data_IF_546726479946
#
_entry.id   IF_546726479946
#
_cell.length_a   1.000
_cell.length_b   1.000
_cell.length_c   1.000
_cell.angle_alpha   90.00
_cell.angle_beta   90.00
_cell.angle_gamma   90.00
#
_symmetry.space_group_name_H-M   'P 1'
#
loop_
_entity.id
_entity.type
_entity.pdbx_description
1 polymer ?
#
# COMPACT_ATOMS: atom_id res chain seq x y z
N UNK A 1 -5.37 43.57 -8.37
CA UNK A 1 -5.12 42.70 -6.49
C UNK A 1 -5.96 41.89 -6.60
N UNK A 2 -7.28 41.40 -7.02
CA UNK A 2 -8.61 40.56 -6.77
C UNK A 2 -8.04 39.15 -7.72
N UNK A 3 -7.37 38.92 -9.22
CA UNK A 3 -7.24 38.21 -9.63
C UNK A 3 -6.49 36.94 -9.17
N UNK A 4 -5.40 37.61 -8.71
CA UNK A 4 -4.54 36.84 -7.67
C UNK A 4 -4.67 36.04 -6.65
N UNK A 5 -5.75 36.76 -6.14
CA UNK A 5 -6.44 36.20 -4.50
C UNK A 5 -7.62 35.14 -4.89
N UNK A 6 -8.19 34.95 -6.35
CA UNK A 6 -8.82 33.82 -6.69
C UNK A 6 -8.24 32.92 -7.00
N UNK A 7 -6.77 32.70 -8.02
CA UNK A 7 -6.45 32.02 -8.50
C UNK A 7 -5.68 31.21 -7.43
N UNK A 8 -5.39 31.61 -5.97
CA UNK A 8 -4.78 31.13 -4.83
C UNK A 8 -5.91 29.88 -4.60
N UNK A 9 -6.92 30.77 -4.37
CA UNK A 9 -7.71 29.73 -3.72
C UNK A 9 -8.69 28.55 -4.93
N UNK A 10 -8.46 29.06 -5.85
CA UNK A 10 -9.00 27.75 -6.76
C UNK A 10 -7.78 26.53 -6.61
N UNK A 11 -6.37 27.11 -6.96
CA UNK A 11 -5.35 26.16 -6.19
C UNK A 11 -5.51 25.77 -4.74
N UNK A 12 -5.97 26.14 -4.25
CA UNK A 12 -6.03 25.52 -2.72
C UNK A 12 -7.32 24.63 -2.61
N UNK A 13 -8.21 24.72 -3.52
CA UNK A 13 -9.42 23.98 -3.84
C UNK A 13 -8.78 22.73 -4.43
N UNK A 14 -8.10 22.73 -5.36
CA UNK A 14 -8.06 21.78 -6.22
C UNK A 14 -6.96 20.68 -5.66
N UNK A 15 -5.40 21.57 -4.71
CA UNK A 15 -5.08 21.04 -3.79
C UNK A 15 -5.74 20.23 -3.00
N UNK A 16 -6.79 21.31 -2.08
CA UNK A 16 -7.19 20.17 -1.14
C UNK A 16 -8.13 18.86 -1.85
N UNK A 17 -8.94 19.06 -2.87
CA UNK A 17 -9.53 17.58 -3.72
C UNK A 17 -8.14 16.68 -3.88
N UNK A 18 -7.05 17.23 -4.26
CA UNK A 18 -6.38 15.72 -4.24
C UNK A 18 -5.44 15.34 -2.98
N UNK A 19 -5.61 16.61 -2.07
CA UNK A 19 -5.22 15.74 -0.64
C UNK A 19 -6.52 14.97 0.00
N UNK A 20 -7.63 15.64 0.01
CA UNK A 20 -8.64 14.50 0.34
C UNK A 20 -8.73 12.76 -0.48
N UNK A 21 -8.69 12.92 -1.70
CA UNK A 21 -8.54 11.68 -2.40
C UNK A 21 -7.14 10.58 -2.00
N UNK A 22 -6.19 11.00 -1.42
CA UNK A 22 -4.84 10.02 -1.29
C UNK A 22 -5.03 9.80 0.39
N UNK A 23 -5.87 10.24 1.05
CA UNK A 23 -5.99 9.81 2.93
C UNK A 23 -6.59 8.74 3.16
N UNK A 24 -7.56 7.54 2.54
CA UNK A 24 -8.06 6.54 3.44
C UNK A 24 -7.09 5.38 3.94
N UNK A 25 -6.42 5.15 3.30
CA UNK A 25 -5.65 4.38 3.61
C UNK A 25 -4.53 4.53 4.39
N UNK A 26 -3.45 5.34 4.93
CA UNK A 26 -2.59 5.55 5.93
C UNK A 26 -3.57 6.18 7.66
N UNK A 27 -4.53 6.75 7.08
CA UNK A 27 -5.39 7.22 8.53
C UNK A 27 -5.79 5.49 9.14
N UNK A 28 -5.71 4.48 8.30
CA UNK A 28 -6.86 3.67 9.28
C UNK A 28 -5.62 3.26 10.27
N UNK A 29 -4.06 2.94 9.46
CA UNK A 29 -2.67 2.45 10.37
C UNK A 29 -2.75 3.48 11.72
N UNK A 30 -2.89 5.09 11.29
CA UNK A 30 -2.40 6.38 12.36
C UNK A 30 -3.72 5.97 13.16
N UNK A 31 -5.18 5.22 12.87
CA UNK A 31 -6.09 5.32 13.89
C UNK A 31 -6.21 4.27 14.34
N UNK A 32 -5.24 3.16 14.83
CA UNK A 32 -4.86 2.23 15.37
C UNK A 32 -3.79 2.62 16.78
N UNK A 33 -2.89 2.94 15.81
CA UNK A 33 -1.65 3.98 16.80
C UNK A 33 -2.55 4.90 18.03
N UNK A 34 -3.21 5.91 17.63
CA UNK A 34 -4.06 7.38 18.20
C UNK A 34 -4.36 6.37 19.21
N UNK A 35 -5.49 5.56 19.15
CA UNK A 35 -6.10 4.84 19.97
C UNK A 35 -5.50 4.05 20.85
N UNK A 36 -4.55 3.56 20.71
CA UNK A 36 -4.00 2.97 21.34
C UNK A 36 -2.90 3.96 22.80
N UNK A 37 -2.68 4.65 21.87
CA UNK A 37 -1.90 6.29 23.15
C UNK A 37 -2.78 6.98 23.87
N UNK A 38 -4.02 7.20 23.20
CA UNK A 38 -5.21 7.46 23.91
C UNK A 38 -5.65 6.75 25.25
N UNK A 39 -5.79 5.60 24.60
CA UNK A 39 -6.13 4.48 25.73
C UNK A 39 -5.33 4.64 27.16
N UNK A 40 -3.58 4.33 26.50
CA UNK A 40 -2.71 4.47 27.84
C UNK A 40 -2.83 5.42 28.49
N UNK A 41 -2.63 6.72 27.57
CA UNK A 41 -2.86 8.10 28.39
C UNK A 41 -4.17 7.89 29.38
N UNK A 42 -5.15 7.33 29.06
CA UNK A 42 -6.89 7.61 30.00
C UNK A 42 -6.48 6.57 30.90
N UNK A 43 -6.04 5.66 30.50
CA UNK A 43 -5.25 4.36 31.77
C UNK A 43 -5.01 5.27 33.20
N UNK A 44 -3.69 5.82 32.28
CA UNK A 44 -2.69 6.61 33.66
C UNK A 44 -3.66 7.66 34.31
N UNK A 45 -3.85 8.75 33.70
CA UNK A 45 -5.21 9.65 34.90
C UNK A 45 -6.41 9.08 35.27
N UNK A 46 -6.97 7.76 34.80
CA UNK A 46 -8.14 7.29 35.56
C UNK A 46 -7.05 6.89 36.72
N UNK A 47 -6.03 6.12 36.68
CA UNK A 47 -5.61 5.32 37.93
C UNK A 47 -5.37 7.05 38.79
N UNK A 48 -4.76 7.51 38.48
CA UNK A 48 -3.93 9.11 38.85
C UNK A 48 -5.24 9.83 39.59
N UNK A 49 -6.57 9.93 39.31
CA UNK A 49 -7.72 10.21 39.97
C UNK A 49 -8.10 9.66 40.84
N UNK A 50 -7.97 7.97 41.00
CA UNK A 50 -9.06 7.47 42.22
C UNK A 50 -7.64 7.81 43.11
N UNK A 51 -6.54 7.12 43.09
CA UNK A 51 -5.58 8.05 44.08
C UNK A 51 -5.38 9.41 44.34
N UNK A 52 -5.32 10.32 44.34
CA UNK A 52 -5.90 11.38 44.34
C UNK A 52 -7.24 11.80 44.91
N UNK A 53 -7.97 10.85 44.99
CA UNK A 53 -9.14 11.22 45.94
C UNK A 53 -8.84 10.55 47.11
N UNK A 54 -7.94 9.36 47.42
CA UNK A 54 -7.89 8.89 48.69
C UNK A 54 -6.67 9.56 49.20
N UNK A 55 -5.95 10.22 48.67
CA UNK A 55 -4.68 11.36 49.38
C UNK A 55 -4.58 12.71 48.53
N UNK A 56 -4.34 13.54 49.58
CA UNK A 56 -3.99 15.02 48.69
C UNK A 56 -3.17 15.42 47.90
N UNK A 57 -2.87 14.67 47.00
CA UNK A 57 -1.90 14.42 45.78
C UNK A 57 -1.10 16.43 45.60
N UNK A 58 -0.26 16.42 46.69
CA UNK A 58 0.19 18.28 46.76
C UNK A 58 1.01 18.62 45.43
N UNK A 59 2.03 19.63 45.15
CA UNK A 59 2.66 19.81 43.56
C UNK A 59 3.52 18.37 43.73
N UNK A 60 3.74 17.53 44.65
CA UNK A 60 4.49 16.52 44.45
C UNK A 60 3.81 14.74 43.86
N UNK A 61 2.70 14.78 43.99
CA UNK A 61 2.08 14.06 42.80
C UNK A 61 1.30 14.42 41.05
N UNK A 62 1.33 15.91 41.39
CA UNK A 62 1.02 16.27 39.96
C UNK A 62 2.57 15.97 39.28
N UNK A 63 3.94 16.12 39.64
CA UNK A 63 4.79 15.85 39.06
C UNK A 63 4.99 14.29 39.09
N UNK A 64 4.61 13.12 39.75
CA UNK A 64 4.67 11.89 39.61
C UNK A 64 3.71 11.58 38.74
N UNK A 65 2.21 12.29 38.50
CA UNK A 65 1.65 11.86 37.35
C UNK A 65 1.91 12.41 35.99
N UNK A 66 2.82 13.69 35.85
CA UNK A 66 3.08 14.17 34.66
C UNK A 66 4.34 13.29 34.14
N UNK A 67 4.89 12.21 35.01
CA UNK A 67 6.68 11.65 34.70
C UNK A 67 5.75 10.24 34.25
N UNK A 68 4.39 9.48 34.72
CA UNK A 68 3.97 8.49 34.58
C UNK A 68 3.56 8.58 33.31
N UNK A 69 2.87 9.97 32.77
CA UNK A 69 2.36 10.56 31.21
C UNK A 69 3.41 10.30 30.26
N UNK A 70 4.73 11.02 30.61
CA UNK A 70 6.00 10.65 30.39
C UNK A 70 6.50 9.59 30.05
N UNK A 71 6.96 8.68 30.79
CA UNK A 71 6.93 7.32 30.82
C UNK A 71 6.32 6.37 29.90
N UNK A 72 4.71 6.29 30.31
CA UNK A 72 3.71 5.73 29.41
C UNK A 72 3.62 5.96 28.53
N UNK A 73 3.49 7.19 27.40
CA UNK A 73 3.37 7.61 26.21
C UNK A 73 4.92 7.13 25.66
N UNK A 74 6.05 7.50 26.18
CA UNK A 74 7.68 6.55 25.75
C UNK A 74 7.78 5.07 25.61
N UNK A 75 6.87 4.18 26.38
CA UNK A 75 6.83 2.88 26.51
C UNK A 75 6.01 2.26 25.68
N UNK A 76 4.90 3.33 25.45
CA UNK A 76 3.92 2.99 24.65
C UNK A 76 4.49 2.44 23.04
N UNK A 77 5.19 3.98 23.13
CA UNK A 77 5.60 4.24 21.41
C UNK A 77 7.26 2.94 21.41
N UNK A 78 7.71 2.40 22.31
CA UNK A 78 8.57 1.45 22.51
C UNK A 78 7.86 0.23 22.06
N UNK A 79 6.83 -0.52 22.60
CA UNK A 79 5.95 -1.33 22.62
C UNK A 79 5.38 -1.76 20.99
N UNK A 80 5.50 -0.95 20.43
CA UNK A 80 4.93 -0.56 19.04
C UNK A 80 5.81 -2.02 17.81
N UNK A 81 5.41 -2.90 18.18
CA UNK A 81 6.49 -4.17 17.75
C UNK A 81 6.04 -3.12 15.81
N UNK A 82 6.86 -3.58 14.88
CA UNK A 82 6.83 -2.99 13.69
C UNK A 82 5.94 -4.14 12.84
N UNK A 83 4.89 -3.74 12.22
CA UNK A 83 4.41 -4.73 11.62
C UNK A 83 4.85 -5.82 10.73
N UNK A 84 5.06 -6.92 10.93
CA UNK A 84 6.33 -7.41 10.65
C UNK A 84 5.78 -7.70 8.92
N UNK A 85 6.49 -7.22 8.28
CA UNK A 85 6.03 -7.49 6.42
C UNK A 85 5.28 -8.86 6.15
N UNK A 86 4.05 -8.90 5.41
CA UNK A 86 4.06 -10.46 5.26
C UNK A 86 5.07 -11.77 4.54
N UNK A 87 5.31 -12.20 4.98
CA UNK A 87 6.56 -13.19 4.39
C UNK A 87 6.26 -13.72 2.85
N UNK A 88 7.27 -14.11 2.55
CA UNK A 88 6.93 -14.58 0.59
C UNK A 88 6.25 -15.49 0.84
N UNK A 89 6.67 -16.76 1.66
CA UNK A 89 6.12 -17.57 2.25
C UNK A 89 4.34 -17.57 1.86
N UNK A 90 3.63 -16.01 2.81
CA UNK A 90 2.70 -16.21 2.91
C UNK A 90 1.96 -15.71 2.24
N UNK A 91 2.40 -14.74 1.13
CA UNK A 91 2.17 -13.98 -0.54
C UNK A 91 1.63 -15.59 -1.42
N UNK A 92 2.59 -16.49 -1.07
CA UNK A 92 2.28 -17.65 -2.21
C UNK A 92 1.30 -18.52 -1.71
N UNK A 93 0.47 -18.70 -0.62
CA UNK A 93 -0.60 -19.20 -0.01
C UNK A 93 -1.47 -18.38 0.09
N UNK A 94 -1.68 -17.22 -0.28
CA UNK A 94 -2.70 -16.43 -0.26
C UNK A 94 -3.97 -16.55 -1.83
N UNK A 95 -5.59 -16.22 -1.29
CA UNK A 95 -6.09 -16.48 -2.12
C UNK A 95 -5.60 -15.34 -3.46
N UNK A 96 -6.21 -15.56 -4.50
CA UNK A 96 -5.74 -14.78 -5.57
C UNK A 96 -7.12 -13.15 -5.19
N UNK A 97 -7.62 -13.16 -4.86
CA UNK A 97 -8.11 -11.97 -4.37
C UNK A 97 -7.66 -10.91 -3.50
N UNK A 98 -6.76 -11.66 -2.72
CA UNK A 98 -5.94 -11.07 -1.72
C UNK A 98 -4.50 -10.38 -2.24
N UNK A 99 -4.07 -11.42 -2.94
CA UNK A 99 -2.31 -11.12 -3.68
C UNK A 99 -2.11 -9.98 -3.57
N UNK A 100 -2.85 -9.03 -4.76
CA UNK A 100 -2.73 -7.46 -5.09
C UNK A 100 -2.38 -7.02 -4.31
N UNK A 101 -3.27 -6.48 -2.96
CA UNK A 101 -2.99 -6.01 -2.16
C UNK A 101 -2.34 -6.04 -0.72
N UNK A 102 -2.00 -7.53 -0.84
CA UNK A 102 -1.13 -7.95 -0.11
C UNK A 102 0.57 -7.92 -0.29
N UNK A 103 0.48 -7.85 -1.66
CA UNK A 103 1.63 -7.53 -2.20
C UNK A 103 2.48 -6.32 -2.35
N UNK A 104 1.10 -5.18 -2.56
CA UNK A 104 1.53 -4.04 -2.71
C UNK A 104 1.83 -3.20 -0.95
N UNK A 105 1.38 -4.32 -0.31
CA UNK A 105 1.58 -3.64 0.90
C UNK A 105 2.97 -4.40 1.35
N UNK A 106 3.43 -5.75 0.89
CA UNK A 106 4.69 -5.70 0.74
C UNK A 106 5.90 -5.21 0.72
N UNK A 107 5.75 -5.02 -0.60
CA UNK A 107 6.65 -4.12 -1.57
C UNK A 107 6.71 -2.68 -1.34
N UNK A 108 5.82 -2.22 -0.13
CA UNK A 108 5.97 -0.79 0.55
C UNK A 108 7.00 -0.86 1.90
N UNK A 109 6.63 -1.83 2.50
CA UNK A 109 7.46 -2.16 3.21
C UNK A 109 9.28 -2.42 2.90
N UNK A 110 9.48 -2.93 1.66
CA UNK A 110 10.90 -2.78 1.04
C UNK A 110 11.20 -1.69 0.93
N UNK A 111 9.97 -0.50 0.25
CA UNK A 111 10.60 0.50 -0.06
C UNK A 111 12.04 0.76 0.48
N UNK A 112 12.14 1.11 1.97
CA UNK A 112 13.65 1.97 2.33
C UNK A 112 15.14 0.59 2.13
N UNK A 113 14.82 -0.60 1.55
CA UNK A 113 15.85 -1.07 0.92
C UNK A 113 16.28 -0.33 -0.06
N UNK A 114 15.27 -0.20 -0.98
CA UNK A 114 15.60 -0.14 -2.22
C UNK A 114 16.23 1.27 -2.53
N UNK A 115 17.25 1.12 -3.81
CA UNK A 115 17.91 2.47 -4.44
C UNK A 115 17.21 3.08 -4.82
N UNK A 116 17.17 4.69 -4.83
CA UNK A 116 16.64 5.52 -5.09
C UNK A 116 15.87 6.13 -6.86
N UNK A 117 16.49 5.41 -7.27
CA UNK A 117 15.57 5.24 -8.95
C UNK A 117 14.51 4.09 -8.55
N UNK A 118 15.02 2.39 -8.33
CA UNK A 118 13.83 1.81 -7.60
C UNK A 118 12.73 1.81 -7.03
N UNK A 119 12.67 2.94 -6.03
CA UNK A 119 11.56 3.41 -5.36
C UNK A 119 10.63 4.17 -5.90
N UNK A 120 10.86 4.68 -7.51
CA UNK A 120 9.62 4.64 -8.35
C UNK A 120 9.14 3.67 -8.81
N UNK A 121 9.75 3.07 -9.49
CA UNK A 121 9.10 1.65 -10.04
C UNK A 121 8.05 1.23 -8.76
N UNK A 122 8.67 0.47 -7.41
CA UNK A 122 8.01 0.01 -7.01
C UNK A 122 6.67 0.61 -6.18
N UNK A 123 6.46 2.52 -6.08
CA UNK A 123 5.67 3.27 -6.23
C UNK A 123 4.21 2.86 -6.99
N UNK A 124 5.08 2.75 -8.45
CA UNK A 124 4.12 2.67 -9.53
C UNK A 124 3.37 1.41 -9.58
N UNK A 125 4.18 0.28 -9.01
CA UNK A 125 3.80 -1.08 -8.88
C UNK A 125 2.86 -1.28 -8.13
N UNK A 126 3.29 -0.65 -6.61
CA UNK A 126 2.05 -0.91 -6.30
C UNK A 126 1.05 -0.04 -6.18
N UNK A 127 0.94 0.98 -6.85
CA UNK A 127 -0.43 1.56 -6.97
C UNK A 127 -0.99 0.75 -8.12
N UNK A 128 -0.21 0.07 -9.10
CA UNK A 128 -1.20 -0.73 -10.39
C UNK A 128 -1.90 -2.02 -9.37
N UNK A 129 -1.30 -2.43 -8.99
CA UNK A 129 -1.19 -4.13 -7.80
C UNK A 129 -3.01 -3.39 -7.48
N UNK A 130 -2.74 -2.48 -6.35
CA UNK A 130 -3.87 -2.36 -6.11
C UNK A 130 -5.39 -1.69 -6.88
N UNK A 131 -4.91 -0.98 -7.90
CA UNK A 131 -6.10 -0.74 -9.23
C UNK A 131 -6.53 -1.89 -9.91
N UNK A 132 -5.52 -3.30 -9.95
CA UNK A 132 -5.84 -4.67 -10.45
C UNK A 132 -6.85 -5.50 -9.13
N UNK A 133 -7.29 -5.39 -7.53
CA UNK A 133 -8.13 -5.89 -7.14
C UNK A 133 -9.10 -5.91 -7.59
N UNK A 134 -10.44 -5.36 -8.02
CA UNK A 134 -11.15 -5.11 -8.23
C UNK A 134 -11.71 -5.93 -9.89
N UNK A 135 -10.02 -6.17 -10.64
CA UNK A 135 -10.75 -7.21 -11.97
C UNK A 135 -10.20 -8.19 -11.25
N UNK A 136 -9.17 -8.66 -10.98
CA UNK A 136 -8.91 -9.93 -10.04
C UNK A 136 -9.85 -10.25 -9.33
N UNK A 137 -10.69 -9.72 -8.62
CA UNK A 137 -12.18 -10.39 -7.71
C UNK A 137 -12.74 -10.71 -8.66
N UNK A 138 -12.68 -10.73 -9.96
CA UNK A 138 -13.93 -11.23 -10.89
C UNK A 138 -13.84 -12.26 -11.73
N UNK A 139 -12.19 -12.49 -11.74
CA UNK A 139 -11.34 -12.96 -12.50
C UNK A 139 -11.46 -14.88 -12.02
N UNK A 140 -12.00 -16.02 -12.54
CA UNK A 140 -11.88 -17.04 -12.34
C UNK A 140 -10.50 -17.69 -12.06
N UNK A 141 -9.97 -18.62 -10.97
CA UNK A 141 -8.67 -18.87 -10.73
C UNK A 141 -7.57 -19.38 -11.38
N UNK A 142 -8.34 -20.36 -12.22
CA UNK A 142 -8.10 -20.93 -13.53
C UNK A 142 -7.83 -20.32 -14.74
N UNK A 143 -7.99 -18.79 -14.74
CA UNK A 143 -8.20 -18.46 -15.61
C UNK A 143 -6.41 -18.15 -15.87
N UNK A 144 -6.26 -18.62 -17.52
CA UNK A 144 -4.62 -18.18 -17.68
C UNK A 144 -3.84 -16.75 -17.10
N UNK A 145 -4.82 -15.21 -17.11
CA UNK A 145 -4.24 -14.27 -16.83
C UNK A 145 -4.10 -13.98 -15.27
N UNK A 146 -5.15 -14.81 -14.56
CA UNK A 146 -5.02 -15.13 -12.88
C UNK A 146 -4.07 -15.86 -12.62
N UNK A 147 -3.55 -17.40 -13.66
CA UNK A 147 -2.38 -17.32 -13.14
C UNK A 147 -1.02 -16.71 -13.00
N UNK A 148 -0.81 -16.21 -14.39
CA UNK A 148 0.47 -15.40 -14.87
C UNK A 148 0.32 -13.75 -13.64
N UNK A 149 -1.08 -13.34 -13.49
CA UNK A 149 -0.75 -12.23 -12.21
C UNK A 149 -0.21 -13.03 -11.04
N UNK A 150 -0.94 -14.05 -10.19
CA UNK A 150 -0.32 -15.27 -9.69
C UNK A 150 0.95 -15.07 -9.41
N UNK A 151 1.50 -15.71 -10.19
CA UNK A 151 3.26 -16.09 -10.50
C UNK A 151 4.59 -14.53 -10.71
N UNK A 152 3.23 -13.71 -11.07
CA UNK A 152 4.41 -12.26 -11.48
C UNK A 152 3.96 -12.15 -10.09
N UNK A 153 3.60 -11.89 -9.32
CA UNK A 153 2.92 -10.73 -7.60
C UNK A 153 3.44 -11.86 -6.81
N UNK A 154 3.38 -13.00 -6.76
CA UNK A 154 4.20 -14.01 -5.49
C UNK A 154 5.08 -14.60 -5.61
N UNK A 155 6.02 -14.84 -7.05
CA UNK A 155 7.12 -15.40 -7.36
C UNK A 155 8.08 -14.43 -7.53
N UNK A 156 7.74 -13.92 -9.14
CA UNK A 156 9.06 -13.34 -9.39
C UNK A 156 9.29 -11.89 -9.04
N UNK A 157 8.36 -10.80 -9.10
CA UNK A 157 8.25 -9.94 -8.43
C UNK A 157 8.92 -9.91 -6.62
N UNK A 158 8.79 -10.79 -5.74
CA UNK A 158 9.11 -10.75 -4.46
C UNK A 158 10.40 -11.75 -4.78
N UNK A 159 10.56 -12.24 -5.65
CA UNK A 159 12.41 -12.63 -5.58
C UNK A 159 13.16 -12.19 -6.39
N UNK A 160 13.09 -11.15 -7.47
CA UNK A 160 13.85 -9.82 -7.81
C UNK A 160 14.14 -9.09 -6.76
N UNK A 161 13.13 -8.52 -5.42
CA UNK A 161 13.39 -7.65 -4.68
C UNK A 161 14.29 -8.34 -3.60
N UNK A 162 14.17 -9.87 -3.06
CA UNK A 162 14.80 -10.28 -1.85
C UNK A 162 16.48 -10.68 -2.87
N UNK A 163 16.43 -11.08 -3.79
CA UNK A 163 17.35 -11.27 -4.16
C UNK A 163 18.53 -10.47 -4.22
N UNK A 164 18.39 -9.01 -4.34
CA UNK A 164 18.79 -7.72 -3.60
C UNK A 164 18.96 -7.30 -2.85
N UNK A 165 17.87 -7.32 -1.40
CA UNK A 165 18.25 -7.15 -0.54
C UNK A 165 19.25 -7.92 0.20
N UNK A 166 18.88 -9.25 -0.15
CA UNK A 166 19.77 -10.35 0.62
C UNK A 166 21.50 -10.09 -0.02
N UNK A 167 21.83 -9.41 -0.74
CA UNK A 167 22.93 -8.58 -1.36
C UNK A 167 23.48 -7.67 0.19
N UNK A 168 24.93 -7.95 0.75
CA UNK A 168 25.55 -7.06 1.55
C UNK A 168 25.52 -5.55 0.84
N UNK A 169 25.52 -4.64 1.44
CA UNK A 169 25.49 -3.36 1.06
C UNK A 169 26.54 -2.80 0.25
N UNK A 170 27.71 -2.80 0.77
CA UNK A 170 29.22 -2.62 -0.19
C UNK A 170 28.93 -3.11 -1.69
N UNK A 171 28.44 -4.20 -1.91
CA UNK A 171 28.22 -5.15 -3.16
C UNK A 171 27.13 -4.63 -4.65
N UNK A 172 26.30 -3.93 -3.56
CA UNK A 172 25.15 -3.50 -4.59
C UNK A 172 25.55 -2.22 -5.57
N UNK A 173 26.32 -1.66 -5.73
CA UNK A 173 26.78 -0.14 -6.37
C UNK A 173 27.98 -0.84 -6.90
N UNK A 174 28.74 -2.01 -6.59
CA UNK A 174 30.19 -2.21 -7.41
C UNK A 174 29.54 -2.62 -8.96
N UNK A 175 29.86 -2.04 -9.95
CA UNK A 175 29.53 -3.01 -11.26
C UNK A 175 30.59 -3.95 -11.48
N UNK A 176 30.65 -5.14 -11.31
CA UNK A 176 31.39 -6.16 -11.67
C UNK A 176 31.73 -6.40 -13.17
N UNK A 177 32.89 -6.75 -13.68
CA UNK A 177 33.37 -6.78 -15.19
C UNK A 177 32.41 -7.36 -16.37
N UNK A 178 32.22 -6.09 -17.08
CA UNK A 178 31.24 -6.36 -17.92
C UNK A 178 29.85 -6.51 -17.64
N UNK A 179 29.51 -6.96 -16.43
CA UNK A 179 27.80 -6.53 -15.52
C UNK A 179 27.49 -5.43 -15.04
N UNK A 180 26.11 -4.66 -15.16
CA UNK A 180 25.48 -3.75 -14.70
C UNK A 180 25.99 -4.13 -12.93
N UNK A 181 25.45 -2.76 -12.38
CA UNK A 181 25.64 -2.83 -10.53
C UNK A 181 24.93 -3.56 -10.18
N UNK A 182 24.42 -4.45 -8.92
CA UNK A 182 23.12 -4.69 -8.52
C UNK A 182 22.25 -3.63 -8.53
N UNK A 183 22.53 -2.54 -8.11
CA UNK A 183 21.31 -1.46 -8.21
C UNK A 183 20.80 -0.97 -9.76
N UNK A 184 21.39 -1.00 -10.77
CA UNK A 184 21.02 -0.53 -12.20
C UNK A 184 20.20 -2.10 -12.28
N UNK A 185 20.47 -3.18 -12.00
CA UNK A 185 19.94 -4.65 -12.46
C UNK A 185 18.45 -4.54 -11.77
N UNK A 186 18.50 -4.00 -10.87
CA UNK A 186 16.99 -4.06 -9.83
C UNK A 186 16.06 -2.84 -10.28
N UNK A 187 16.97 -1.89 -10.83
CA UNK A 187 16.04 -0.61 -11.22
C UNK A 187 15.35 -1.20 -12.90
N UNK A 188 15.82 -1.81 -13.24
CA UNK A 188 15.90 -2.36 -14.88
C UNK A 188 14.73 -3.39 -15.03
N UNK A 189 14.93 -4.25 -13.66
CA UNK A 189 13.83 -5.29 -13.60
C UNK A 189 12.49 -5.15 -12.85
N UNK A 190 12.35 -3.77 -12.35
CA UNK A 190 11.56 -3.54 -11.77
C UNK A 190 11.03 -2.68 -12.40
N UNK A 191 11.32 -2.11 -13.74
CA UNK A 191 10.79 -1.79 -14.87
C UNK A 191 10.16 -2.18 -16.02
N UNK A 192 10.97 -3.44 -15.78
CA UNK A 192 10.33 -4.98 -16.38
C UNK A 192 8.96 -5.45 -16.05
N UNK A 193 8.91 -6.03 -14.73
CA UNK A 193 7.95 -5.80 -13.63
C UNK A 193 6.72 -4.73 -14.06
N UNK A 194 7.08 -3.80 -13.95
CA UNK A 194 5.34 -2.38 -14.04
C UNK A 194 5.25 -2.14 -15.51
N UNK A 195 6.17 -2.81 -16.55
CA UNK A 195 5.60 -2.80 -17.82
C UNK A 195 4.45 -4.30 -18.54
N UNK A 196 5.02 -5.50 -17.62
CA UNK A 196 3.98 -6.89 -17.90
C UNK A 196 3.14 -6.60 -16.82
N UNK A 197 2.71 -5.80 -16.24
CA UNK A 197 1.79 -5.11 -14.92
C UNK A 197 0.68 -4.59 -16.13
N UNK A 198 1.26 -3.91 -16.78
CA UNK A 198 0.44 -2.81 -18.11
C UNK A 198 0.08 -3.54 -19.06
N UNK A 199 0.67 -4.71 -19.52
CA UNK A 199 0.14 -5.44 -20.55
C UNK A 199 -0.96 -6.51 -20.33
N UNK A 200 -0.93 -7.15 -18.78
CA UNK A 200 -1.22 -7.72 -18.32
C UNK A 200 -3.25 -6.84 -18.10
N UNK A 201 -2.76 -5.56 -17.55
CA UNK A 201 -4.17 -4.90 -17.41
C UNK A 201 -4.54 -4.74 -18.69
N UNK A 202 -3.79 -4.45 -20.07
CA UNK A 202 -4.36 -4.30 -21.05
C UNK A 202 -5.55 -5.42 -21.63
N UNK A 203 -4.73 -6.40 -21.68
CA UNK A 203 -5.23 -7.55 -21.86
C UNK A 203 -6.86 -8.18 -21.38
N UNK A 204 -6.19 -7.30 -20.12
CA UNK A 204 -8.06 -7.37 -19.28
C UNK A 204 -9.11 -6.85 -19.84
N UNK A 205 -8.43 -5.83 -20.06
CA UNK A 205 -9.44 -4.11 -20.01
C UNK A 205 -9.88 -5.13 -21.91
N UNK A 206 -9.31 -5.19 -22.73
CA UNK A 206 -9.70 -5.66 -24.31
C UNK A 206 -10.83 -7.17 -24.14
N UNK A 207 -10.15 -7.96 -23.12
CA UNK A 207 -11.06 -8.98 -23.26
C UNK A 207 -12.56 -8.60 -22.46
N UNK A 208 -12.84 -7.52 -21.46
CA UNK A 208 -14.06 -7.19 -21.56
C UNK A 208 -14.37 -6.44 -22.17
N UNK A 209 -14.10 -5.46 -23.14
CA UNK A 209 -14.13 -4.68 -24.04
C UNK A 209 -15.18 -5.61 -25.40
N UNK A 210 -14.38 -6.41 -25.48
CA UNK A 210 -14.68 -7.73 -27.05
C UNK A 210 -16.09 -8.07 -26.20
N UNK A 211 -16.14 -8.64 -25.20
CA UNK A 211 -17.51 -9.06 -24.28
C UNK A 211 -18.82 -7.86 -24.44
N UNK A 212 -17.92 -6.95 -24.11
CA UNK A 212 -19.57 -5.99 -24.36
C UNK A 212 -19.86 -5.56 -25.97
N UNK A 213 -18.99 -5.78 -27.12
CA UNK A 213 -19.08 -5.61 -28.30
C UNK A 213 -20.05 -6.90 -28.49
N UNK A 214 -19.57 -8.10 -28.54
CA UNK A 214 -20.39 -9.53 -28.82
C UNK A 214 -21.93 -8.95 -28.11
N UNK A 215 -22.44 -8.54 -26.93
CA UNK A 215 -23.36 -8.37 -26.00
C UNK A 215 -23.82 -7.38 -27.05
N UNK A 216 -23.70 -6.08 -27.26
CA UNK A 216 -24.03 -5.42 -27.78
C UNK A 216 -24.74 -5.89 -29.07
N UNK A 217 -23.92 -6.51 -30.18
CA UNK A 217 -24.36 -6.97 -31.50
C UNK A 217 -25.42 -7.74 -31.22
N UNK A 218 -25.42 -8.79 -30.40
CA UNK A 218 -26.86 -9.91 -29.82
C UNK A 218 -27.70 -9.25 -29.39
N UNK A 219 -28.08 -8.18 -28.54
CA UNK A 219 -29.25 -7.10 -28.55
C UNK A 219 -29.15 -6.79 -30.25
N UNK A 220 -28.52 -6.08 -30.66
CA UNK A 220 -29.24 -5.33 -32.19
C UNK A 220 -29.63 -6.54 -32.90
N UNK A 221 -29.35 -7.34 -33.03
CA UNK A 221 -29.80 -9.00 -33.55
C UNK A 221 -31.30 -9.29 -32.97
N UNK A 222 -31.26 -9.79 -32.02
CA UNK A 222 -32.59 -9.61 -30.93
C UNK A 222 -33.57 -8.93 -30.99
N UNK A 223 -33.61 -7.40 -31.18
CA UNK A 223 -34.07 -6.85 -31.01
C UNK A 223 -34.53 -6.00 -31.82
N UNK A 224 -33.45 -5.54 -33.04
CA UNK A 224 -34.12 -5.15 -34.67
C UNK A 224 -34.26 -6.11 -35.79
N UNK A 225 -34.23 -7.63 -35.31
CA UNK A 225 -34.88 -8.25 -36.27
C UNK A 225 -35.92 -9.09 -36.19
N UNK A 226 -36.61 -8.78 -34.76
CA UNK A 226 -37.89 -9.02 -34.52
C UNK A 226 -38.93 -8.09 -33.86
N UNK A 227 -39.26 -7.72 -35.49
CA UNK A 227 -40.84 -6.32 -35.24
C UNK A 227 -41.69 -6.86 -34.78
N UNK A 228 -41.98 -7.74 -34.11
CA UNK A 228 -43.41 -8.38 -33.84
C UNK A 228 -43.26 -8.69 -32.57
N UNK A 229 -43.44 -7.67 -31.38
CA UNK A 229 -44.06 -7.61 -30.24
C UNK A 229 -45.14 -6.51 -29.79
#
# INVERSE_FOLDING_TARGET
MASNQQVLQEAQAVLQRYRAEKLPQQARLMGRRLKRLVATDAAIVMIALIIGMVHPLGTSGIILTLFALLLGSLLAVLTIRPVQPPKVEELQKQPLKLLPDRTATWLSAQKPALPAPARRFADAIGQKLSRLTPAVDNLPEQNPAALQIRKLVSEELPELVQGYVDLPESLRKEAREGMKSPDSQLTAGLDVINQALERIEQDLASHDLDKLATQQRFLELKYKTDPQL
#
